data_IF_400499293049
#
_entry.id   IF_400499293049
#
_cell.length_a   1.000
_cell.length_b   1.000
_cell.length_c   1.000
_cell.angle_alpha   90.00
_cell.angle_beta   90.00
_cell.angle_gamma   90.00
#
_symmetry.space_group_name_H-M   'P 1'
#
loop_
_entity.id
_entity.type
_entity.pdbx_description
1 polymer ?
#
# COMPACT_ATOMS: atom_id res chain seq x y z
N UNK A 1 -2.14 -9.71 0.75
CA UNK A 1 -1.12 -9.95 -0.39
C UNK A 1 -0.39 -8.08 -0.13
N UNK A 2 -1.05 -7.01 0.65
CA UNK A 2 -0.42 -6.21 1.20
C UNK A 2 -0.90 -5.59 2.42
N UNK A 3 -0.62 -4.65 3.64
CA UNK A 3 -1.23 -4.52 4.77
C UNK A 3 -0.59 -3.40 5.11
N UNK A 4 -1.04 -2.11 5.05
CA UNK A 4 -0.89 -0.89 5.16
C UNK A 4 0.76 -1.01 6.64
N UNK A 5 1.02 0.26 7.00
CA UNK A 5 2.65 0.44 7.39
C UNK A 5 1.70 1.36 8.41
N UNK A 6 1.09 2.21 8.08
CA UNK A 6 0.19 2.79 9.17
C UNK A 6 -1.21 1.67 9.70
N UNK A 7 -1.03 1.68 11.14
CA UNK A 7 -2.13 0.56 12.00
C UNK A 7 -3.46 1.48 11.66
N UNK A 8 -3.49 2.80 11.46
CA UNK A 8 -4.99 3.78 11.43
C UNK A 8 -5.40 3.76 10.26
N UNK A 9 -4.95 2.86 9.08
CA UNK A 9 -5.19 3.13 7.83
C UNK A 9 -5.54 1.89 7.80
N UNK A 10 -6.91 1.66 6.91
CA UNK A 10 -7.62 0.39 6.55
C UNK A 10 -7.82 0.03 5.47
N UNK A 11 -7.91 -0.91 4.46
CA UNK A 11 -7.94 -1.42 3.00
C UNK A 11 -9.37 -1.50 3.43
N UNK A 12 -10.46 -1.29 2.66
CA UNK A 12 -11.89 -1.53 2.67
C UNK A 12 -12.13 -2.04 1.57
N UNK A 13 -11.57 -1.69 0.92
CA UNK A 13 -12.73 -2.28 -1.10
C UNK A 13 -10.88 -2.43 -1.65
N UNK A 14 -10.79 -3.14 -2.25
CA UNK A 14 -9.63 -3.47 -3.67
C UNK A 14 -10.21 -3.82 -4.79
N UNK A 15 -9.82 -3.35 -6.18
CA UNK A 15 -10.00 -3.46 -7.18
C UNK A 15 -8.49 -3.96 -8.21
N UNK A 16 -8.27 -4.32 -9.46
CA UNK A 16 -7.54 -4.24 -10.16
C UNK A 16 -6.59 -3.30 -10.36
N UNK A 17 -7.25 -1.77 -10.05
CA UNK A 17 -6.66 -0.50 -10.72
C UNK A 17 -7.21 0.62 -9.16
N UNK A 18 -7.62 0.17 -8.23
CA UNK A 18 -7.88 0.81 -7.40
C UNK A 18 -7.78 0.09 -5.88
N UNK A 19 -7.74 1.19 -5.04
CA UNK A 19 -7.53 0.21 -3.53
C UNK A 19 -8.10 1.11 -2.84
N UNK A 20 -9.57 1.26 -2.22
CA UNK A 20 -9.85 2.24 -0.91
C UNK A 20 -9.35 2.13 0.34
N UNK A 21 -8.83 3.06 0.64
CA UNK A 21 -8.32 3.39 2.49
C UNK A 21 -9.27 4.07 2.91
N UNK A 22 -9.51 3.90 4.35
CA UNK A 22 -10.22 4.39 5.42
C UNK A 22 -9.10 4.94 6.07
N UNK A 23 -9.19 6.46 6.32
CA UNK A 23 -8.11 7.08 7.04
C UNK A 23 -8.22 7.41 8.45
N UNK A 24 -9.77 7.31 8.87
CA UNK A 24 -10.47 7.74 10.35
C UNK A 24 -10.22 9.19 10.08
N UNK A 25 -10.36 9.60 11.53
CA UNK A 25 -9.86 10.98 11.72
C UNK A 25 -8.74 11.71 11.17
N UNK A 26 -7.83 11.12 10.08
CA UNK A 26 -6.76 11.50 9.17
C UNK A 26 -5.98 12.11 10.08
N UNK A 27 -5.64 11.60 11.71
CA UNK A 27 -4.35 12.19 12.48
C UNK A 27 -2.96 12.54 11.63
N UNK A 28 -3.12 11.67 10.61
CA UNK A 28 -1.17 12.02 10.33
C UNK A 28 -1.53 13.09 8.92
N UNK A 29 -2.79 13.80 8.50
CA UNK A 29 -2.66 14.84 7.65
C UNK A 29 -2.22 14.11 6.04
N UNK A 30 -2.71 13.01 5.70
CA UNK A 30 -2.66 12.50 4.50
C UNK A 30 -3.55 13.43 3.32
N UNK A 31 -2.90 13.72 2.12
CA UNK A 31 -3.81 14.64 1.12
C UNK A 31 -3.23 14.11 -0.01
N UNK A 32 -3.55 14.31 -0.91
CA UNK A 32 -3.09 13.97 -2.78
C UNK A 32 -1.69 14.45 -2.64
N UNK A 33 -0.91 13.15 -3.28
CA UNK A 33 -0.04 13.47 -3.42
C UNK A 33 1.50 12.59 -2.66
N UNK A 34 0.51 12.76 -1.43
CA UNK A 34 1.63 11.90 -0.41
C UNK A 34 1.53 10.11 -0.65
N UNK A 35 2.50 9.89 -0.01
CA UNK A 35 3.06 8.12 -0.12
C UNK A 35 2.31 7.38 1.02
N UNK A 36 1.30 6.37 0.81
CA UNK A 36 1.35 5.62 1.37
C UNK A 36 1.89 4.63 1.45
N UNK A 37 2.52 3.93 2.63
CA UNK A 37 3.63 2.98 2.44
C UNK A 37 2.62 1.15 3.13
N UNK A 38 3.15 0.32 2.06
CA UNK A 38 2.82 -0.91 2.84
C UNK A 38 3.31 -1.76 2.94
N UNK A 39 3.43 -3.17 3.33
CA UNK A 39 4.04 -4.55 3.97
C UNK A 39 3.84 -5.20 3.02
N UNK A 40 4.31 -5.90 1.84
CA UNK A 40 3.35 -6.70 0.72
C UNK A 40 3.80 -8.03 2.35
N UNK A 41 2.87 -9.44 2.05
CA UNK A 41 2.94 -10.79 2.75
C UNK A 41 4.02 -11.26 1.81
N UNK A 42 4.56 -12.66 1.63
CA UNK A 42 5.45 -13.78 1.35
C UNK A 42 4.92 -13.62 -0.24
N UNK A 43 3.31 -13.97 -0.55
CA UNK A 43 3.03 -13.72 -2.10
C UNK A 43 2.87 -12.41 -3.03
N UNK A 44 2.32 -11.63 -1.84
CA UNK A 44 2.46 -10.43 -2.26
C UNK A 44 3.93 -10.04 -2.76
N UNK A 45 4.91 -10.26 -2.28
CA UNK A 45 6.60 -9.70 -2.56
C UNK A 45 7.25 -10.73 -3.64
N UNK A 46 6.55 -11.96 -3.64
CA UNK A 46 7.05 -12.88 -5.06
C UNK A 46 6.51 -12.06 -6.29
N UNK A 47 5.44 -11.63 -6.00
CA UNK A 47 4.56 -10.94 -7.12
C UNK A 47 5.07 -9.49 -7.88
N UNK A 48 5.73 -9.03 -6.45
CA UNK A 48 6.51 -7.91 -6.92
C UNK A 48 7.59 -7.88 -7.47
N UNK A 49 8.43 -8.90 -7.04
CA UNK A 49 9.73 -9.16 -7.43
C UNK A 49 9.91 -9.46 -8.85
N UNK A 50 9.04 -10.05 -9.13
CA UNK A 50 8.48 -10.23 -10.85
C UNK A 50 8.02 -9.39 -11.80
N UNK A 51 7.70 -8.62 -10.83
CA UNK A 51 6.48 -7.08 -11.57
C UNK A 51 7.82 -6.64 -12.50
N UNK A 52 7.12 -6.40 -13.55
CA UNK A 52 8.23 -5.40 -14.21
C UNK A 52 8.10 -3.75 -13.95
N UNK A 53 6.85 -3.69 -13.70
CA UNK A 53 6.14 -2.28 -13.32
C UNK A 53 6.76 -1.44 -12.20
N UNK A 54 6.98 -2.50 -11.30
CA UNK A 54 7.28 -1.95 -10.03
C UNK A 54 9.14 -2.29 -9.69
N UNK A 55 9.64 -0.85 -9.19
CA UNK A 55 10.79 -0.72 -9.42
C UNK A 55 11.49 -1.01 -7.60
N UNK A 56 12.52 -2.05 -7.67
CA UNK A 56 13.39 -2.53 -6.39
C UNK A 56 14.23 -1.66 -6.45
N UNK A 57 14.72 -1.25 -5.12
CA UNK A 57 15.37 -0.34 -4.31
C UNK A 57 16.05 -0.95 -3.28
N UNK A 58 17.34 -1.44 -3.74
CA UNK A 58 18.43 -2.52 -2.88
C UNK A 58 19.85 -1.03 -2.56
N UNK A 59 20.02 -0.73 -1.17
CA UNK A 59 20.84 0.57 -0.69
C UNK A 59 21.88 -0.66 0.05
#
# INVERSE_FOLDING_TARGET
>A
HITPLDERVKIIEASSDMLVLDLDDNPAGYKVGDLVSFAPDYMGTLGVMNSRYIDKVVR
#
